data_IF_981385161538
#
_entry.id   IF_981385161538
#
_cell.length_a   1.000
_cell.length_b   1.000
_cell.length_c   1.000
_cell.angle_alpha   90.00
_cell.angle_beta   90.00
_cell.angle_gamma   90.00
#
_symmetry.space_group_name_H-M   'P 1'
#
loop_
_entity.id
_entity.type
_entity.pdbx_description
1 polymer ?
#
# COMPACT_ATOMS: atom_id res chain seq x y z
N UNK A 1 2.90 4.24 -10.50
CA UNK A 1 4.50 3.55 -10.42
C UNK A 1 4.42 1.81 -10.86
N UNK A 2 3.81 0.80 -10.51
CA UNK A 2 3.82 -0.37 -11.25
C UNK A 2 2.81 -0.35 -12.66
N UNK A 3 1.48 0.41 -12.76
CA UNK A 3 0.73 0.20 -13.54
C UNK A 3 1.43 0.96 -14.90
N UNK A 4 2.15 2.17 -14.37
CA UNK A 4 2.91 3.33 -15.26
C UNK A 4 4.11 2.41 -15.61
N UNK A 5 5.22 1.42 -15.26
CA UNK A 5 6.02 0.30 -15.76
C UNK A 5 5.46 -0.36 -17.01
N UNK A 6 4.09 -0.77 -16.75
CA UNK A 6 3.25 -1.62 -17.62
C UNK A 6 2.74 -1.09 -19.07
N UNK A 7 2.08 0.40 -18.51
CA UNK A 7 2.25 1.78 -20.27
C UNK A 7 2.80 1.67 -20.88
N UNK A 8 4.54 1.47 -20.35
CA UNK A 8 5.70 1.82 -21.30
C UNK A 8 5.98 0.60 -22.01
N UNK A 9 5.41 -0.43 -22.35
CA UNK A 9 5.75 -1.70 -22.74
C UNK A 9 4.97 -1.44 -24.68
N UNK A 10 5.52 -1.74 -25.56
CA UNK A 10 5.41 -2.04 -26.79
C UNK A 10 3.93 -2.53 -27.17
N UNK A 11 2.79 -1.87 -27.20
CA UNK A 11 1.94 -2.28 -27.70
C UNK A 11 0.35 -2.43 -26.52
N UNK A 12 0.80 -1.91 -25.22
CA UNK A 12 0.12 -1.79 -24.22
C UNK A 12 -0.81 0.01 -24.40
N UNK A 13 -2.14 -0.27 -24.44
CA UNK A 13 -3.13 0.95 -24.48
C UNK A 13 -3.41 1.63 -23.21
N UNK A 14 -3.57 0.90 -22.34
CA UNK A 14 -3.52 1.32 -20.87
C UNK A 14 -3.45 0.02 -19.85
N UNK A 15 -3.33 0.00 -18.45
CA UNK A 15 -2.94 -1.24 -17.72
C UNK A 15 -3.51 -0.75 -15.75
N UNK A 16 -3.83 -1.60 -15.37
CA UNK A 16 -3.98 -1.16 -13.61
C UNK A 16 -2.92 -2.28 -13.19
N UNK A 17 -2.35 -2.37 -12.00
CA UNK A 17 -1.25 -3.18 -11.47
C UNK A 17 -2.04 -3.43 -9.95
N UNK A 18 -2.16 -4.48 -9.51
CA UNK A 18 -2.64 -4.40 -7.82
C UNK A 18 -1.85 -5.45 -7.52
N UNK A 19 -0.63 -4.72 -6.05
CA UNK A 19 0.14 -5.56 -4.74
C UNK A 19 -0.89 -6.09 -4.61
N UNK A 20 -1.52 -7.39 -4.35
CA UNK A 20 -2.17 -7.96 -3.75
C UNK A 20 -1.19 -9.15 -2.62
N UNK A 21 -1.78 -8.65 -0.87
CA UNK A 21 -0.78 -10.03 -0.24
C UNK A 21 -1.51 -11.06 -0.15
N UNK A 22 -0.80 -12.13 -0.15
CA UNK A 22 -1.38 -13.43 -0.02
C UNK A 22 -1.56 -13.80 1.23
N UNK A 23 -3.36 -14.17 1.51
CA UNK A 23 -3.82 -14.29 2.73
C UNK A 23 -2.96 -15.47 3.59
N UNK A 24 -2.48 -16.65 3.27
CA UNK A 24 -2.01 -17.68 3.83
C UNK A 24 -0.70 -17.34 4.94
N UNK A 25 -0.29 -15.70 4.37
CA UNK A 25 0.75 -15.30 5.48
C UNK A 25 -0.05 -14.23 6.30
N UNK A 26 -1.10 -13.93 5.86
CA UNK A 26 -1.61 -12.66 6.95
C UNK A 26 -2.36 -13.99 7.97
N UNK A 27 -3.12 -14.72 7.75
CA UNK A 27 -3.61 -15.96 8.35
C UNK A 27 -2.73 -16.30 9.30
N UNK A 28 -1.49 -16.72 8.93
CA UNK A 28 -0.18 -17.36 9.74
C UNK A 28 0.02 -16.20 10.59
N UNK A 29 0.39 -15.17 10.43
CA UNK A 29 0.90 -14.52 11.20
C UNK A 29 -0.25 -13.61 12.25
N UNK A 30 -1.70 -13.29 11.99
CA UNK A 30 -2.71 -13.28 13.09
C UNK A 30 -3.10 -14.35 13.50
N UNK A 31 -2.45 -15.62 13.57
CA UNK A 31 -2.49 -17.39 14.29
C UNK A 31 -1.36 -16.82 15.24
N UNK A 32 -0.25 -15.85 15.32
CA UNK A 32 0.82 -15.73 16.23
C UNK A 32 1.74 -16.28 15.54
N UNK A 33 2.49 -16.20 14.28
CA UNK A 33 3.01 -17.18 13.76
C UNK A 33 4.33 -16.78 12.90
N UNK A 34 5.65 -16.42 12.83
CA UNK A 34 6.39 -15.65 12.48
C UNK A 34 6.66 -16.58 11.33
N UNK A 35 6.20 -16.64 9.99
CA UNK A 35 6.50 -17.00 8.68
C UNK A 35 7.61 -16.48 7.94
N UNK A 36 8.90 -17.25 7.87
CA UNK A 36 9.76 -16.63 6.73
C UNK A 36 9.30 -16.13 5.66
N UNK A 37 8.83 -14.88 5.32
CA UNK A 37 8.13 -14.28 4.31
C UNK A 37 8.83 -12.97 4.03
N UNK A 38 9.38 -12.91 2.71
CA UNK A 38 9.85 -11.60 2.05
C UNK A 38 9.19 -10.81 1.14
N UNK A 39 9.23 -9.46 0.55
CA UNK A 39 8.68 -8.77 -0.60
C UNK A 39 7.72 -9.39 -1.36
N UNK A 40 8.82 -10.39 -1.77
CA UNK A 40 8.18 -11.48 -3.21
C UNK A 40 7.36 -12.40 -2.82
N UNK A 41 7.73 -13.08 -1.79
CA UNK A 41 6.63 -14.20 -1.24
C UNK A 41 5.10 -14.03 -0.63
N UNK A 42 5.25 -12.86 -0.10
CA UNK A 42 4.10 -12.25 0.48
C UNK A 42 2.85 -11.66 -0.01
N UNK A 43 3.61 -11.25 -1.89
CA UNK A 43 2.67 -10.36 -2.81
C UNK A 43 2.58 -11.17 -4.27
N UNK A 44 1.22 -11.04 -4.31
CA UNK A 44 1.15 -11.66 -5.69
C UNK A 44 0.61 -10.50 -6.32
N UNK A 45 1.31 -10.41 -8.08
CA UNK A 45 1.07 -8.68 -8.74
C UNK A 45 0.07 -9.55 -9.81
N UNK A 46 -0.82 -8.56 -9.80
CA UNK A 46 -2.18 -8.74 -10.64
C UNK A 46 -2.03 -7.94 -11.78
N UNK A 47 -1.89 -7.92 -12.94
CA UNK A 47 -2.04 -7.05 -14.03
C UNK A 47 -3.01 -7.49 -14.82
N UNK A 48 -4.15 -5.94 -15.20
CA UNK A 48 -4.97 -5.38 -15.90
C UNK A 48 -4.56 -4.46 -17.31
N UNK A 49 -4.78 -5.48 -18.35
CA UNK A 49 -3.93 -4.85 -19.12
C UNK A 49 -4.94 -4.68 -20.67
N UNK A 50 -5.14 -3.25 -21.24
CA UNK A 50 -5.59 -2.93 -22.45
C UNK A 50 -4.38 -3.65 -23.56
N UNK A 51 -4.32 -4.36 -24.76
CA UNK A 51 -3.78 -4.45 -25.88
C UNK A 51 -3.95 -3.85 -26.83
N UNK A 52 -3.38 -3.01 -27.62
CA UNK A 52 -3.93 -3.11 -29.26
C UNK A 52 -4.15 -3.96 -29.91
N UNK A 53 -5.45 -3.60 -30.75
CA UNK A 53 -5.78 -4.60 -31.43
C UNK A 53 -4.47 -5.88 -32.22
N UNK A 54 -4.03 -5.52 -33.00
CA UNK A 54 -2.99 -6.22 -33.34
C UNK A 54 -1.40 -6.92 -32.40
N UNK A 55 -1.42 -6.08 -31.35
CA UNK A 55 -0.22 -6.77 -30.72
C UNK A 55 -0.03 -8.05 -29.72
N UNK A 56 1.21 -8.29 -29.94
CA UNK A 56 1.19 -9.79 -29.45
C UNK A 56 1.27 -9.49 -27.94
N UNK A 57 -0.21 -10.22 -27.06
CA UNK A 57 -0.11 -10.59 -26.09
C UNK A 57 1.16 -11.47 -25.24
N UNK A 58 1.37 -12.46 -26.09
CA UNK A 58 2.10 -13.10 -25.18
C UNK A 58 3.56 -12.44 -25.36
N UNK A 59 3.99 -11.85 -26.13
CA UNK A 59 5.37 -10.72 -25.88
C UNK A 59 5.00 -9.88 -24.96
N UNK A 60 4.19 -9.43 -24.67
CA UNK A 60 3.36 -8.56 -23.63
C UNK A 60 3.74 -8.70 -21.65
N UNK A 61 3.08 -10.31 -22.37
CA UNK A 61 3.09 -11.09 -21.12
C UNK A 61 4.50 -11.39 -20.22
N UNK A 62 5.20 -11.54 -21.46
CA UNK A 62 6.66 -12.26 -21.11
C UNK A 62 7.30 -10.93 -20.61
N UNK A 63 7.30 -9.60 -21.32
CA UNK A 63 7.86 -8.75 -20.96
C UNK A 63 7.15 -7.99 -19.68
N UNK A 64 6.51 -8.28 -18.62
CA UNK A 64 5.65 -7.43 -18.19
C UNK A 64 6.62 -8.60 -16.95
N UNK A 65 6.55 -10.00 -17.28
CA UNK A 65 6.71 -11.02 -16.08
C UNK A 65 8.42 -10.81 -15.92
N UNK A 66 9.26 -10.64 -17.07
CA UNK A 66 10.71 -10.40 -17.06
C UNK A 66 11.23 -9.12 -16.55
N UNK A 67 10.19 -8.32 -16.15
CA UNK A 67 10.75 -6.61 -15.95
C UNK A 67 11.11 -6.30 -14.77
N UNK A 68 12.56 -6.24 -14.41
CA UNK A 68 13.38 -6.22 -13.73
C UNK A 68 12.72 -5.19 -12.64
N UNK A 69 13.19 -4.99 -11.36
CA UNK A 69 12.68 -4.00 -10.23
C UNK A 69 11.13 -3.82 -9.62
N UNK A 70 10.35 -4.49 -11.00
CA UNK A 70 9.00 -4.49 -10.93
C UNK A 70 8.52 -5.90 -10.68
N UNK A 71 8.69 -6.74 -11.43
CA UNK A 71 8.21 -8.25 -11.14
C UNK A 71 8.97 -9.30 -11.89
N UNK A 72 10.02 -9.36 -11.72
CA UNK A 72 11.22 -10.28 -11.41
C UNK A 72 10.87 -10.80 -9.46
N UNK A 73 10.77 -11.97 -9.27
CA UNK A 73 10.45 -12.78 -8.07
C UNK A 73 9.32 -12.66 -7.73
N UNK A 74 8.05 -11.99 -8.43
CA UNK A 74 6.94 -11.74 -7.85
C UNK A 74 6.13 -13.15 -8.61
N UNK A 75 5.54 -13.73 -7.94
CA UNK A 75 4.06 -14.40 -8.76
C UNK A 75 3.35 -13.21 -9.75
N UNK A 76 3.28 -13.44 -10.81
CA UNK A 76 2.55 -11.99 -11.40
C UNK A 76 1.72 -13.30 -12.27
N UNK A 77 0.55 -12.32 -12.26
CA UNK A 77 -1.02 -12.58 -12.93
C UNK A 77 -0.96 -11.28 -14.28
N UNK A 78 -1.17 -11.94 -15.13
CA UNK A 78 -2.00 -10.79 -16.53
C UNK A 78 -2.63 -10.90 -17.03
N UNK A 79 -3.75 -10.00 -16.94
CA UNK A 79 -5.26 -10.29 -17.34
C UNK A 79 -5.77 -9.54 -18.49
N UNK A 80 -5.68 -9.92 -20.00
CA UNK A 80 -6.29 -8.64 -20.81
C UNK A 80 -7.56 -8.66 -20.88
N UNK A 81 -7.93 -7.15 -21.21
CA UNK A 81 -9.14 -7.23 -20.98
C UNK A 81 -9.76 -5.58 -22.05
N UNK A 82 -10.87 -5.62 -21.99
CA UNK A 82 -11.28 -4.20 -22.91
C UNK A 82 -11.19 -3.11 -21.72
N UNK A 83 -10.65 -1.94 -22.38
CA UNK A 83 -10.90 -0.54 -22.39
C UNK A 83 -12.12 0.04 -21.43
N UNK A 84 -13.57 -1.01 -22.02
CA UNK A 84 -14.60 -0.22 -20.82
C UNK A 84 -15.09 -1.28 -19.56
N UNK A 85 -14.25 -2.48 -19.24
CA UNK A 85 -13.97 -3.23 -18.20
C UNK A 85 -12.97 -2.73 -16.99
N UNK A 86 -11.26 -1.99 -17.89
CA UNK A 86 -10.89 -1.39 -17.35
C UNK A 86 -11.35 0.11 -16.57
N UNK A 87 -12.25 0.92 -17.33
CA UNK A 87 -12.83 1.88 -16.71
C UNK A 87 -13.96 1.96 -16.09
N UNK A 88 -14.22 0.61 -16.10
CA UNK A 88 -16.03 0.25 -14.93
C UNK A 88 -15.12 -0.30 -14.28
N UNK A 89 -14.35 -1.07 -13.92
CA UNK A 89 -13.70 -1.92 -12.92
C UNK A 89 -12.22 -1.79 -12.29
N UNK A 90 -11.73 -0.47 -12.73
CA UNK A 90 -10.09 -0.52 -12.42
C UNK A 90 -10.11 1.24 -12.60
N UNK A 91 -11.37 2.15 -12.56
CA UNK A 91 -10.85 3.43 -12.87
C UNK A 91 -10.78 4.16 -11.34
N UNK A 92 -11.22 3.29 -10.07
CA UNK A 92 -10.78 3.98 -9.00
C UNK A 92 -9.02 3.55 -8.93
N UNK A 93 -8.43 4.35 -7.76
CA UNK A 93 -7.44 4.23 -7.27
C UNK A 93 -7.30 3.93 -5.54
N UNK A 94 -8.00 2.58 -5.30
CA UNK A 94 -8.16 1.95 -3.94
C UNK A 94 -7.06 1.74 -3.34
N UNK A 95 -6.73 1.71 -2.09
CA UNK A 95 -5.91 1.37 -1.71
C UNK A 95 -5.68 0.59 -0.24
N UNK A 96 -4.41 -0.28 0.08
CA UNK A 96 -5.10 -0.47 1.52
C UNK A 96 -3.65 -1.51 1.84
N UNK A 97 -3.73 -2.02 2.73
CA UNK A 97 -2.75 -3.18 3.42
C UNK A 97 -2.75 -3.03 5.27
N UNK A 98 -1.73 -4.06 5.64
CA UNK A 98 -1.62 -4.51 6.52
C UNK A 98 -0.25 -4.11 7.05
N UNK A 99 0.08 -3.83 8.53
CA UNK A 99 1.26 -3.64 9.12
C UNK A 99 1.14 -4.60 10.32
N UNK A 100 1.62 -5.78 10.02
CA UNK A 100 1.66 -6.86 11.37
C UNK A 100 2.39 -7.53 11.91
N UNK A 101 2.74 -7.12 13.09
CA UNK A 101 3.79 -7.78 14.46
C UNK A 101 3.22 -9.24 15.03
N UNK A 102 3.73 -10.00 15.32
CA UNK A 102 3.41 -11.13 15.72
C UNK A 102 4.69 -11.12 16.70
N UNK A 103 5.18 -11.81 17.70
CA UNK A 103 6.27 -11.76 18.76
C UNK A 103 5.02 -12.64 20.06
N UNK A 104 6.31 -13.17 20.55
CA UNK A 104 6.25 -13.45 22.18
C UNK A 104 7.22 -12.68 23.35
N UNK A 105 6.62 -12.80 24.46
CA UNK A 105 6.72 -11.94 25.87
C UNK A 105 7.70 -12.87 26.71
N UNK A 106 7.25 -14.40 26.63
CA UNK A 106 8.08 -15.50 27.22
C UNK A 106 7.97 -16.82 26.40
N UNK A 107 8.43 -17.57 26.15
CA UNK A 107 8.35 -18.91 25.23
C UNK A 107 6.00 -18.98 25.26
N UNK A 108 5.90 -19.45 24.43
CA UNK A 108 4.44 -19.73 24.32
C UNK A 108 3.52 -18.71 24.27
N UNK A 109 4.29 -17.54 24.85
CA UNK A 109 3.15 -16.57 25.12
C UNK A 109 2.98 -15.44 23.93
N UNK A 110 1.86 -15.98 23.10
CA UNK A 110 2.05 -14.74 22.05
C UNK A 110 1.33 -13.43 21.71
N UNK A 111 1.75 -12.41 21.35
CA UNK A 111 0.99 -11.45 20.88
C UNK A 111 1.14 -11.17 19.40
N UNK A 112 0.00 -10.69 19.12
CA UNK A 112 -0.28 -10.07 17.64
C UNK A 112 -0.91 -8.71 17.70
N UNK A 113 0.06 -7.58 17.00
CA UNK A 113 -0.56 -6.13 16.88
C UNK A 113 -0.76 -5.97 14.83
N UNK A 114 -2.06 -5.78 15.23
CA UNK A 114 -2.59 -5.31 13.16
C UNK A 114 -3.22 -4.00 12.99
N UNK A 115 -2.51 -3.22 12.19
CA UNK A 115 -2.88 -2.17 11.99
C UNK A 115 -3.71 -2.17 10.11
N UNK A 116 -4.40 -1.91 10.23
CA UNK A 116 -5.44 -2.06 8.57
C UNK A 116 -5.77 -0.42 7.97
N UNK A 117 -5.41 -0.63 6.83
CA UNK A 117 -6.16 0.53 5.66
C UNK A 117 -6.77 -0.17 4.79
N UNK A 118 -7.61 0.04 4.67
CA UNK A 118 -9.28 0.34 3.47
C UNK A 118 -9.57 1.31 3.10
N UNK A 119 -9.18 1.81 1.64
CA UNK A 119 -8.88 2.48 1.33
C UNK A 119 -9.77 3.19 -0.04
N UNK A 120 -11.30 3.99 -0.21
CA UNK A 120 -11.36 4.03 -1.66
C UNK A 120 -10.41 4.86 -3.14
N UNK A 121 -9.83 5.67 -1.91
CA UNK A 121 -9.05 6.72 -2.84
C UNK A 121 -7.57 6.99 -1.84
N UNK A 122 -6.74 6.38 -2.06
CA UNK A 122 -5.29 6.44 -1.91
C UNK A 122 -4.75 7.53 -1.76
N UNK A 123 -4.68 8.73 -3.04
CA UNK A 123 -4.59 9.97 -2.87
C UNK A 123 -5.27 11.29 -1.83
N UNK A 124 -6.58 10.72 -1.54
CA UNK A 124 -7.33 11.27 -0.20
C UNK A 124 -7.15 11.26 0.95
N UNK A 125 -6.88 10.02 1.23
CA UNK A 125 -5.93 9.46 2.47
C UNK A 125 -4.92 9.89 2.78
N UNK A 126 -3.85 10.01 1.51
CA UNK A 126 -2.78 10.26 1.65
C UNK A 126 -3.11 12.52 2.38
N UNK A 127 -3.76 12.88 1.36
CA UNK A 127 -4.10 14.41 1.29
C UNK A 127 -4.05 14.89 2.79
N UNK A 128 -5.49 13.92 3.34
CA UNK A 128 -5.76 14.35 5.05
C UNK A 128 -4.39 14.31 5.87
N UNK A 129 -4.45 12.91 5.70
CA UNK A 129 -2.96 12.89 6.54
C UNK A 129 -1.86 13.95 6.23
N UNK A 130 -1.24 14.33 5.16
CA UNK A 130 -0.49 15.57 5.23
C UNK A 130 -1.32 16.75 5.49
N UNK A 131 -2.45 17.28 5.78
CA UNK A 131 -3.29 18.41 6.08
C UNK A 131 -2.94 18.03 7.54
N UNK A 132 -3.36 16.82 8.39
CA UNK A 132 -3.22 16.63 10.03
C UNK A 132 -1.57 16.87 10.58
N UNK A 133 -0.63 16.62 9.29
CA UNK A 133 0.82 16.56 10.02
C UNK A 133 1.17 18.19 10.07
N UNK A 134 0.71 18.56 9.21
CA UNK A 134 0.88 20.09 8.33
C UNK A 134 0.43 21.51 9.93
N UNK A 135 -0.35 20.60 10.92
CA UNK A 135 -0.94 21.14 11.95
C UNK A 135 -0.01 20.97 12.88
N UNK A 136 0.74 19.62 12.84
CA UNK A 136 1.76 18.85 13.87
C UNK A 136 2.89 20.19 13.34
N UNK A 137 3.18 20.21 12.54
CA UNK A 137 4.66 21.39 12.46
C UNK A 137 4.35 22.67 12.37
N UNK A 138 3.50 23.14 12.36
CA UNK A 138 2.60 24.79 12.76
C UNK A 138 3.04 24.61 14.24
N UNK A 139 2.52 23.68 14.84
CA UNK A 139 2.43 23.47 16.39
C UNK A 139 4.29 23.19 17.03
N UNK A 140 4.98 22.49 15.99
CA UNK A 140 6.09 21.94 16.35
C UNK A 140 7.24 23.44 16.19
N UNK A 141 7.27 24.52 15.42
CA UNK A 141 7.79 25.74 14.67
C UNK A 141 7.31 26.50 16.06
N UNK A 142 6.10 26.74 16.33
CA UNK A 142 5.62 27.33 17.17
C UNK A 142 6.86 27.29 18.73
N UNK A 143 6.86 26.15 18.54
CA UNK A 143 8.10 25.76 20.03
C UNK A 143 9.03 25.48 19.73
N UNK A 144 9.88 26.04 18.70
CA UNK A 144 11.38 26.64 17.98
C UNK A 144 11.52 25.05 17.07
N UNK A 145 11.14 24.54 16.91
CA UNK A 145 11.47 23.07 15.93
C UNK A 145 12.08 23.59 14.52
N UNK A 146 13.24 23.56 14.12
CA UNK A 146 13.59 23.52 12.76
C UNK A 146 14.31 22.42 12.51
N UNK A 147 14.46 22.25 10.95
CA UNK A 147 14.99 20.99 10.31
C UNK A 147 14.18 19.92 9.76
N UNK A 148 14.39 19.24 9.55
CA UNK A 148 14.01 17.95 9.11
C UNK A 148 13.27 16.71 9.94
N UNK A 149 11.95 17.09 9.84
CA UNK A 149 11.53 15.60 10.81
C UNK A 149 10.19 15.10 10.27
N UNK A 150 10.27 13.25 10.83
CA UNK A 150 9.39 12.17 10.44
C UNK A 150 8.30 12.17 10.91
N UNK A 151 7.54 11.44 10.66
CA UNK A 151 6.51 10.97 11.55
C UNK A 151 6.60 10.28 12.65
N UNK A 152 8.09 9.45 13.22
CA UNK A 152 8.65 9.23 14.68
C UNK A 152 8.49 10.39 15.64
N UNK A 153 8.52 11.65 14.82
CA UNK A 153 9.03 12.94 15.89
C UNK A 153 8.16 13.69 16.13
N UNK A 154 6.40 13.79 15.90
CA UNK A 154 5.63 14.24 16.27
C UNK A 154 4.39 13.63 16.60
N UNK A 155 4.39 13.87 18.22
CA UNK A 155 3.45 13.35 18.81
C UNK A 155 1.78 13.47 17.84
N UNK A 156 1.10 12.09 18.50
CA UNK A 156 -0.40 12.52 18.07
C UNK A 156 -1.02 13.59 18.09
N UNK A 157 -0.97 13.64 19.32
CA UNK A 157 -1.60 14.89 19.86
C UNK A 157 -1.32 16.03 19.70
N UNK A 158 -0.32 16.21 19.02
CA UNK A 158 -0.04 17.30 18.00
C UNK A 158 -1.06 17.69 16.36
N UNK A 159 -1.03 16.55 15.65
CA UNK A 159 -1.58 16.47 14.58
C UNK A 159 -3.41 16.43 14.47
N UNK A 160 -3.86 15.82 16.02
CA UNK A 160 -5.28 16.15 16.82
C UNK A 160 -5.91 18.10 16.61
N UNK A 161 -6.88 17.92 16.21
CA UNK A 161 -7.56 19.50 15.98
C UNK A 161 -8.31 20.03 17.17
N UNK A 162 -7.94 18.95 18.60
CA UNK A 162 -8.93 19.38 19.76
C UNK A 162 -7.49 19.73 20.34
N UNK A 163 -7.96 20.60 21.68
CA UNK A 163 -7.11 20.82 22.82
C UNK A 163 -6.31 19.64 23.28
N UNK A 164 -5.62 19.93 24.26
CA UNK A 164 -4.89 19.06 25.25
C UNK A 164 -5.91 18.58 25.84
N UNK A 165 -6.49 19.39 26.85
CA UNK A 165 -7.73 19.38 27.76
C UNK A 165 -8.69 18.23 27.30
N UNK A 166 -9.35 18.30 25.84
CA UNK A 166 -10.00 17.48 25.47
C UNK A 166 -9.77 16.54 25.36
N UNK A 167 -8.40 15.90 24.52
CA UNK A 167 -7.76 14.73 24.43
C UNK A 167 -7.76 14.37 25.87
N UNK A 168 -7.68 14.72 26.63
CA UNK A 168 -6.99 14.01 28.05
C UNK A 168 -8.79 13.56 28.44
N UNK A 169 -9.42 14.60 28.45
CA UNK A 169 -10.76 14.09 28.54
C UNK A 169 -11.91 12.94 27.98
N UNK A 170 -11.18 12.81 26.63
CA UNK A 170 -12.38 11.85 25.75
C UNK A 170 -11.25 11.02 24.92
N UNK A 171 -10.24 11.23 24.69
CA UNK A 171 -9.31 9.78 23.75
C UNK A 171 -8.18 9.08 24.63
N UNK A 172 -7.66 9.52 25.93
CA UNK A 172 -7.32 8.78 26.72
C UNK A 172 -8.18 7.73 27.87
#
# INVERSE_FOLDING_TARGET
>A
GHSDAIRRIDGVLDARQYTVPKEQYLEAIRNGETPDVDGYKGHLRECYVVAAPDADKAKIENEIKTMENYFVGYETVVNFISQEELDRDHKGIPHGGFVLRSGESTEGTRHVIEYSLKLDSNPEFTGSALVAYARGLYRLAKHGGTGCYTVFDIPPAWISTQSAEELRAHSL
#
